data_IF_820392461760
#
_entry.id   IF_820392461760
#
_cell.length_a   1.000
_cell.length_b   1.000
_cell.length_c   1.000
_cell.angle_alpha   90.00
_cell.angle_beta   90.00
_cell.angle_gamma   90.00
#
_symmetry.space_group_name_H-M   'P 1'
#
loop_
_entity.id
_entity.type
_entity.pdbx_description
1 polymer ?
#
# COMPACT_ATOMS: atom_id res chain seq x y z
N UNK A 1 1.30 -12.65 -21.81
CA UNK A 1 1.90 -12.45 -20.82
C UNK A 1 3.31 -11.96 -20.90
N UNK A 2 4.02 -11.31 -22.01
CA UNK A 2 4.72 -9.76 -21.71
C UNK A 2 4.19 -9.00 -20.90
N UNK A 3 2.63 -8.41 -21.47
CA UNK A 3 2.39 -7.16 -20.78
C UNK A 3 2.00 -7.22 -18.96
N UNK A 4 2.06 -8.45 -18.34
CA UNK A 4 2.16 -8.36 -16.76
C UNK A 4 3.19 -8.50 -16.22
N UNK A 5 4.12 -8.99 -17.01
CA UNK A 5 5.61 -8.67 -16.17
C UNK A 5 5.60 -6.95 -15.70
N UNK A 6 5.26 -6.47 -16.95
CA UNK A 6 5.76 -5.05 -16.57
C UNK A 6 4.66 -4.19 -16.05
N UNK A 7 3.69 -4.82 -16.20
CA UNK A 7 2.23 -3.65 -14.84
C UNK A 7 3.29 -3.77 -13.08
N UNK A 8 3.83 -4.65 -12.92
CA UNK A 8 4.65 -4.70 -11.72
C UNK A 8 5.53 -3.62 -11.52
N UNK A 9 6.12 -2.72 -12.56
CA UNK A 9 7.13 -1.68 -12.40
C UNK A 9 6.11 -0.04 -12.26
N UNK A 10 5.00 -0.19 -12.97
CA UNK A 10 3.86 0.99 -12.71
C UNK A 10 3.30 1.04 -10.95
N UNK A 11 3.75 -0.04 -10.11
CA UNK A 11 3.11 0.00 -8.64
C UNK A 11 4.36 0.70 -8.11
N UNK A 12 5.46 0.38 -8.08
CA UNK A 12 7.09 0.35 -7.61
C UNK A 12 7.30 1.94 -8.06
N UNK A 13 6.79 2.89 -8.84
CA UNK A 13 7.84 4.44 -8.80
C UNK A 13 6.45 5.39 -8.01
N UNK A 14 7.26 4.88 -6.80
CA UNK A 14 7.27 6.10 -6.03
C UNK A 14 8.15 7.57 -6.08
N UNK A 15 7.82 8.40 -6.74
CA UNK A 15 8.24 9.54 -7.65
C UNK A 15 8.36 10.59 -6.56
N UNK A 16 8.96 10.02 -5.55
CA UNK A 16 9.60 10.78 -4.20
C UNK A 16 10.94 11.47 -4.00
N UNK A 17 11.82 10.89 -5.54
CA UNK A 17 13.26 11.75 -5.11
C UNK A 17 13.17 13.21 -6.13
N UNK A 18 12.78 13.29 -6.91
CA UNK A 18 12.85 14.47 -7.84
C UNK A 18 11.87 15.74 -7.64
N UNK A 19 11.22 16.10 -7.08
CA UNK A 19 10.14 16.80 -6.48
C UNK A 19 10.59 17.60 -5.24
N UNK A 20 11.59 16.73 -4.71
CA UNK A 20 12.68 18.03 -3.28
C UNK A 20 14.05 18.55 -4.20
N UNK A 21 14.35 18.33 -4.77
CA UNK A 21 16.21 18.78 -5.70
C UNK A 21 15.55 19.78 -6.48
N UNK A 22 14.49 19.53 -7.01
CA UNK A 22 13.85 20.60 -8.17
C UNK A 22 13.11 22.01 -7.54
N UNK A 23 12.36 21.76 -6.55
CA UNK A 23 11.53 22.43 -5.90
C UNK A 23 12.28 23.33 -4.72
N UNK A 24 13.50 22.84 -4.15
CA UNK A 24 14.31 23.83 -3.64
C UNK A 24 15.55 24.70 -4.13
N UNK A 25 15.35 23.70 -5.17
CA UNK A 25 16.14 25.32 -6.44
C UNK A 25 15.30 26.43 -6.84
N UNK A 26 14.27 25.71 -7.19
CA UNK A 26 12.91 26.65 -7.33
C UNK A 26 12.94 27.97 -6.74
N UNK A 27 12.50 27.08 -5.26
CA UNK A 27 12.12 28.45 -3.98
C UNK A 27 13.23 29.35 -3.92
N UNK A 28 14.84 29.01 -3.67
CA UNK A 28 15.66 29.30 -3.31
C UNK A 28 15.54 30.89 -4.53
N UNK A 29 15.40 30.19 -6.03
CA UNK A 29 15.84 31.62 -6.69
C UNK A 29 14.82 31.99 -6.96
N UNK A 30 13.39 31.88 -6.06
CA UNK A 30 12.15 33.16 -5.86
C UNK A 30 12.69 33.92 -4.63
N UNK A 31 13.32 33.28 -3.68
CA UNK A 31 13.04 33.95 -2.63
C UNK A 31 13.94 34.98 -2.45
N UNK A 32 15.59 34.95 -3.18
CA UNK A 32 16.43 35.56 -3.63
C UNK A 32 16.17 36.58 -4.85
N UNK A 33 15.19 36.14 -5.70
CA UNK A 33 14.80 37.34 -6.65
C UNK A 33 14.33 38.59 -5.90
N UNK A 34 13.07 37.87 -4.89
CA UNK A 34 12.51 39.23 -4.03
C UNK A 34 13.59 40.27 -3.64
N UNK A 35 14.61 39.36 -2.41
CA UNK A 35 15.40 39.84 -2.11
C UNK A 35 16.31 41.43 -2.66
N UNK A 36 16.72 40.65 -3.88
CA UNK A 36 17.31 41.52 -5.00
C UNK A 36 16.32 42.79 -5.26
N UNK A 37 15.27 42.38 -6.02
CA UNK A 37 13.99 43.10 -6.40
C UNK A 37 14.54 44.30 -4.87
N UNK A 38 13.99 44.05 -3.38
CA UNK A 38 14.16 45.16 -2.39
C UNK A 38 15.45 45.66 -2.43
N UNK A 39 16.53 45.25 -2.45
CA UNK A 39 17.83 45.47 -2.36
C UNK A 39 17.62 46.63 -3.16
N UNK A 40 17.46 46.46 -4.66
CA UNK A 40 17.59 47.57 -5.86
C UNK A 40 16.56 48.43 -5.70
N UNK A 41 15.49 48.59 -4.90
CA UNK A 41 14.32 49.43 -4.76
C UNK A 41 15.07 50.24 -4.06
N UNK A 42 15.77 49.84 -2.80
CA UNK A 42 16.09 50.89 -1.82
C UNK A 42 17.80 51.54 -2.15
N UNK A 43 18.29 51.26 -3.76
CA UNK A 43 19.26 51.81 -4.10
C UNK A 43 18.75 53.00 -5.22
N UNK A 44 17.60 52.63 -6.04
CA UNK A 44 16.93 53.82 -6.88
C UNK A 44 17.25 53.20 -8.05
N UNK A 45 18.07 51.97 -8.55
CA UNK A 45 18.33 51.99 -9.69
C UNK A 45 17.18 50.78 -10.16
N UNK A 46 16.95 50.76 -11.80
CA UNK A 46 16.14 49.64 -12.57
C UNK A 46 17.17 49.22 -13.58
N UNK A 47 17.73 47.81 -12.95
CA UNK A 47 18.35 46.69 -14.21
C UNK A 47 17.94 45.75 -14.70
N UNK A 48 18.16 46.38 -15.75
CA UNK A 48 17.37 45.51 -16.70
C UNK A 48 17.78 44.13 -16.65
N UNK A 49 16.35 43.19 -17.33
CA UNK A 49 16.20 41.99 -16.61
C UNK A 49 17.34 41.25 -17.41
N UNK A 50 18.17 41.11 -17.99
CA UNK A 50 19.34 40.73 -19.33
C UNK A 50 20.65 40.41 -17.97
N UNK A 51 20.86 41.44 -16.88
CA UNK A 51 21.83 41.52 -16.12
C UNK A 51 21.87 41.00 -15.53
N UNK A 52 20.43 40.81 -14.37
CA UNK A 52 19.36 39.88 -13.18
C UNK A 52 19.84 38.15 -13.58
N UNK A 53 19.69 38.12 -15.25
CA UNK A 53 19.80 37.25 -15.62
C UNK A 53 20.77 36.51 -15.68
N UNK A 54 22.32 37.00 -16.20
CA UNK A 54 24.11 37.06 -16.16
C UNK A 54 24.37 36.97 -14.44
N UNK A 55 23.86 37.75 -13.74
CA UNK A 55 24.15 37.55 -12.32
C UNK A 55 23.83 35.79 -11.80
N UNK A 56 22.52 35.73 -12.03
CA UNK A 56 22.00 34.96 -11.63
C UNK A 56 22.80 33.06 -12.36
N UNK A 57 23.01 33.58 -13.57
CA UNK A 57 24.30 32.49 -14.26
C UNK A 57 25.27 32.14 -13.66
N UNK A 58 25.71 33.61 -13.06
CA UNK A 58 27.22 33.27 -11.96
C UNK A 58 27.55 32.25 -10.99
N UNK A 59 26.24 31.65 -10.88
CA UNK A 59 25.45 30.73 -9.37
C UNK A 59 25.09 29.40 -9.45
N UNK A 60 25.14 29.34 -10.55
CA UNK A 60 24.22 27.90 -11.45
C UNK A 60 24.98 26.30 -11.15
N UNK A 61 26.42 26.67 -10.05
CA UNK A 61 26.90 25.35 -9.23
C UNK A 61 26.19 24.86 -8.54
N UNK A 62 25.40 24.98 -8.19
CA UNK A 62 24.57 23.97 -6.79
C UNK A 62 23.55 23.67 -7.55
N UNK A 63 23.17 23.48 -8.77
CA UNK A 63 22.09 22.02 -9.38
C UNK A 63 22.47 21.03 -9.79
N UNK A 64 22.20 19.49 -8.90
CA UNK A 64 22.39 18.88 -9.47
C UNK A 64 21.23 18.28 -10.22
N UNK A 65 21.09 17.66 -10.98
CA UNK A 65 20.28 16.61 -11.71
C UNK A 65 20.49 14.98 -11.80
N UNK A 66 19.81 14.63 -10.57
CA UNK A 66 19.94 12.96 -10.35
C UNK A 66 19.17 12.18 -11.28
N UNK A 67 19.03 11.31 -11.77
CA UNK A 67 18.20 10.51 -12.12
C UNK A 67 17.94 8.88 -11.34
N UNK A 68 16.24 8.90 -10.65
CA UNK A 68 16.39 7.02 -9.93
C UNK A 68 15.72 6.57 -11.22
N UNK A 69 16.05 5.37 -11.94
CA UNK A 69 15.80 4.62 -12.89
C UNK A 69 15.58 3.04 -12.90
N UNK A 70 15.39 2.41 -13.07
CA UNK A 70 14.92 1.11 -12.69
C UNK A 70 15.87 0.36 -13.71
N UNK A 71 16.13 0.30 -15.00
CA UNK A 71 17.21 -0.30 -15.73
C UNK A 71 17.42 1.08 -17.16
N UNK A 72 18.39 0.62 -18.01
CA UNK A 72 18.78 1.48 -18.69
C UNK A 72 19.17 0.63 -20.61
N UNK A 73 17.42 -0.59 -20.45
CA UNK A 73 17.71 -1.26 -21.61
C UNK A 73 17.79 -0.04 -22.96
N UNK A 74 16.80 1.35 -22.92
CA UNK A 74 16.12 2.11 -23.87
C UNK A 74 16.88 3.30 -23.78
N UNK A 75 18.07 3.51 -23.04
CA UNK A 75 19.03 4.60 -22.76
C UNK A 75 20.31 3.83 -23.95
N UNK A 76 20.55 5.67 -24.35
CA UNK A 76 21.63 5.46 -26.02
C UNK A 76 22.69 5.67 -24.85
N UNK A 77 24.38 5.34 -25.42
CA UNK A 77 25.37 5.58 -24.55
C UNK A 77 25.89 6.75 -24.68
N UNK A 78 25.63 8.11 -25.37
CA UNK A 78 25.59 9.33 -25.82
C UNK A 78 24.43 10.24 -24.71
N UNK A 79 23.56 9.14 -23.95
CA UNK A 79 22.87 9.76 -22.22
C UNK A 79 23.57 9.30 -21.45
N UNK A 80 23.93 8.34 -21.49
CA UNK A 80 24.72 7.76 -20.30
C UNK A 80 26.22 7.91 -19.93
N UNK A 81 26.74 8.67 -20.96
CA UNK A 81 28.33 9.23 -20.86
C UNK A 81 28.27 10.51 -20.30
N UNK A 82 27.47 11.31 -20.47
CA UNK A 82 26.84 12.69 -19.86
C UNK A 82 27.08 12.36 -18.46
N UNK A 83 26.57 11.45 -17.19
CA UNK A 83 26.16 11.61 -16.17
C UNK A 83 27.25 10.28 -15.18
N UNK A 84 27.29 10.82 -14.12
CA UNK A 84 27.68 9.89 -13.12
C UNK A 84 26.85 9.19 -12.55
N UNK A 85 27.36 7.55 -12.35
CA UNK A 85 26.63 6.42 -12.24
C UNK A 85 27.10 5.73 -11.14
N UNK A 86 25.43 5.36 -10.30
CA UNK A 86 25.43 4.81 -8.84
C UNK A 86 24.67 3.77 -9.53
N UNK A 87 25.22 2.32 -8.85
CA UNK A 87 24.84 1.27 -9.30
C UNK A 87 24.32 0.93 -7.80
N UNK A 88 22.93 0.81 -7.93
CA UNK A 88 22.23 0.34 -6.58
C UNK A 88 21.90 -0.93 -7.11
N UNK A 89 22.77 -2.22 -6.35
CA UNK A 89 22.00 -4.26 -6.17
C UNK A 89 20.99 -4.40 -5.84
N UNK A 90 20.22 -5.17 -5.88
CA UNK A 90 19.21 -5.65 -4.92
C UNK A 90 19.68 -5.78 -4.06
N UNK A 91 20.74 -6.53 -3.68
CA UNK A 91 21.62 -7.21 -2.64
C UNK A 91 21.82 -5.92 -1.59
N UNK A 92 21.97 -4.54 -2.01
CA UNK A 92 22.56 -3.40 -0.85
C UNK A 92 21.37 -3.42 0.24
N UNK A 93 19.88 -3.93 -0.47
CA UNK A 93 19.22 -3.63 0.78
C UNK A 93 18.37 -4.91 1.53
N UNK A 94 19.33 -5.59 2.76
CA UNK A 94 19.16 -6.77 2.51
C UNK A 94 18.08 -6.85 3.60
N UNK A 95 16.99 -8.24 3.57
CA UNK A 95 16.30 -8.52 4.08
C UNK A 95 16.07 -8.05 6.07
N UNK A 96 17.48 -8.22 6.44
CA UNK A 96 16.95 -8.27 7.74
C UNK A 96 17.47 -6.22 7.68
N UNK A 97 17.49 -5.74 7.34
CA UNK A 97 17.37 -4.12 7.39
C UNK A 97 16.25 -3.68 7.14
N UNK A 98 15.21 -4.56 5.70
CA UNK A 98 14.19 -3.71 5.61
C UNK A 98 13.03 -4.22 6.61
N UNK A 99 13.20 -5.76 7.26
CA UNK A 99 12.72 -6.49 8.68
C UNK A 99 12.67 -4.86 9.85
N UNK A 100 14.10 -4.85 10.42
CA UNK A 100 14.59 -3.89 11.25
C UNK A 100 13.77 -2.63 10.99
N UNK A 101 13.93 -1.78 9.85
CA UNK A 101 13.18 -0.82 9.75
C UNK A 101 12.05 -1.21 9.62
N UNK A 102 11.14 -1.94 9.58
CA UNK A 102 9.68 -2.51 9.64
C UNK A 102 8.96 -2.25 10.99
N UNK A 103 9.77 -2.78 12.05
CA UNK A 103 9.92 -3.33 13.38
C UNK A 103 9.97 -2.11 13.87
N UNK A 104 11.26 -1.10 13.96
CA UNK A 104 11.40 0.34 14.45
C UNK A 104 10.12 1.12 13.79
N UNK A 105 9.89 1.38 12.73
CA UNK A 105 8.51 1.92 12.09
C UNK A 105 7.32 1.27 13.03
N UNK A 106 7.19 0.15 13.55
CA UNK A 106 6.26 -0.33 13.65
C UNK A 106 5.93 -0.03 15.31
N UNK A 107 7.35 0.14 15.88
CA UNK A 107 7.25 0.69 17.89
C UNK A 107 7.56 2.13 17.47
N UNK A 108 7.93 2.92 16.60
CA UNK A 108 7.78 4.74 16.58
C UNK A 108 6.62 5.50 15.78
N UNK A 109 6.08 4.84 14.96
CA UNK A 109 4.76 5.45 14.32
C UNK A 109 3.69 5.15 14.30
N UNK A 110 2.60 5.57 14.77
CA UNK A 110 1.65 5.93 15.48
C UNK A 110 0.71 5.02 14.10
N UNK A 111 -0.25 3.61 13.96
CA UNK A 111 -0.28 3.25 12.50
C UNK A 111 -1.95 4.53 12.69
N UNK A 112 -2.29 5.24 13.17
CA UNK A 112 -3.62 6.04 13.25
C UNK A 112 -3.23 7.31 12.93
N UNK A 113 -1.47 7.68 12.70
CA UNK A 113 -1.52 9.52 12.40
C UNK A 113 -1.85 9.67 11.32
N UNK A 114 -1.54 9.00 10.06
CA UNK A 114 -1.78 8.97 8.55
C UNK A 114 -3.52 9.24 8.16
N UNK A 115 -4.34 8.66 8.70
CA UNK A 115 -5.22 9.12 8.60
C UNK A 115 -5.98 10.50 8.72
N UNK A 116 -5.14 11.13 9.87
CA UNK A 116 -5.64 12.06 10.95
C UNK A 116 -5.47 13.84 10.10
N UNK A 117 -4.02 13.45 9.77
CA UNK A 117 -3.65 14.68 8.61
C UNK A 117 -4.09 15.09 7.64
N UNK A 118 -4.62 13.65 7.14
CA UNK A 118 -5.30 13.93 5.53
C UNK A 118 -7.04 14.48 6.25
N UNK A 119 -7.69 14.37 6.99
CA UNK A 119 -8.81 14.55 7.48
C UNK A 119 -9.24 15.99 8.30
N UNK A 120 -7.77 16.70 8.95
CA UNK A 120 -8.13 17.90 9.12
C UNK A 120 -8.76 18.08 10.39
N UNK A 121 -9.11 17.29 11.18
CA UNK A 121 -9.55 17.81 12.52
C UNK A 121 -9.24 17.27 14.27
N UNK A 122 -8.94 18.29 14.51
CA UNK A 122 -9.33 18.10 16.17
C UNK A 122 -7.77 18.68 17.53
N UNK A 123 -7.88 18.73 17.89
CA UNK A 123 -7.18 19.36 19.44
C UNK A 123 -6.31 18.48 19.97
N UNK A 124 -5.16 18.52 20.00
CA UNK A 124 -4.27 18.02 20.75
C UNK A 124 -4.57 17.68 22.17
N UNK A 125 -5.09 18.15 23.24
CA UNK A 125 -5.22 17.60 24.29
C UNK A 125 -5.62 16.69 25.05
N UNK A 126 -7.10 15.98 24.30
CA UNK A 126 -7.70 14.92 24.85
C UNK A 126 -7.07 13.31 24.96
N UNK A 127 -6.63 13.42 23.71
CA UNK A 127 -6.46 12.35 23.15
C UNK A 127 -4.71 11.96 23.44
N UNK A 128 -4.33 12.68 23.72
CA UNK A 128 -2.77 11.73 24.34
C UNK A 128 -2.80 10.05 25.32
N UNK A 129 -3.34 10.11 26.52
CA UNK A 129 -3.86 8.71 26.82
C UNK A 129 -3.98 7.61 26.45
N UNK A 130 -5.60 8.00 25.02
CA UNK A 130 -5.38 6.66 23.87
C UNK A 130 -4.36 6.87 22.72
N UNK A 131 -3.44 7.22 22.27
CA UNK A 131 -2.65 7.17 22.04
C UNK A 131 -1.29 6.51 22.51
N UNK A 132 -1.31 6.70 23.70
CA UNK A 132 0.03 5.88 24.26
C UNK A 132 -0.59 4.67 24.54
N UNK A 133 -2.02 4.23 24.62
CA UNK A 133 -2.43 2.78 24.77
C UNK A 133 -2.19 2.19 23.22
N UNK A 134 -3.04 2.66 22.41
CA UNK A 134 -2.68 2.15 21.23
C UNK A 134 -1.15 2.04 20.81
N UNK A 135 -0.15 2.71 21.18
CA UNK A 135 0.83 2.67 20.96
C UNK A 135 1.78 1.57 21.73
N UNK A 136 1.55 1.33 22.77
CA UNK A 136 2.00 0.10 23.70
C UNK A 136 1.40 -1.25 22.88
N UNK A 137 0.22 -1.10 22.83
CA UNK A 137 -0.32 -2.91 21.87
C UNK A 137 0.84 -2.97 20.52
N UNK A 138 0.80 -1.76 20.02
CA UNK A 138 1.82 -1.82 18.90
C UNK A 138 2.68 -2.19 19.13
N UNK A 139 3.76 -2.07 20.45
CA UNK A 139 4.58 -1.81 20.85
C UNK A 139 5.15 -3.78 21.01
N UNK A 140 3.81 -3.96 22.32
CA UNK A 140 3.88 -5.89 22.11
C UNK A 140 3.52 -6.18 20.92
N UNK A 141 2.86 -6.01 19.83
CA UNK A 141 2.89 -6.78 18.71
C UNK A 141 4.17 -6.73 18.38
N UNK A 142 5.05 -5.66 18.11
CA UNK A 142 6.00 -5.63 17.62
C UNK A 142 7.00 -6.62 17.98
N UNK A 143 7.26 -7.06 19.63
CA UNK A 143 7.90 -7.60 20.20
C UNK A 143 7.72 -9.41 20.27
N UNK A 144 6.18 -9.47 20.04
CA UNK A 144 6.20 -11.08 19.32
C UNK A 144 6.50 -11.26 18.37
N UNK A 145 6.53 -10.06 17.65
CA UNK A 145 6.93 -10.92 16.00
C UNK A 145 8.12 -10.68 15.84
N UNK A 146 9.02 -9.78 16.11
CA UNK A 146 10.80 -9.35 16.13
C UNK A 146 11.18 -10.98 15.90
N UNK A 147 11.57 -12.20 16.69
CA UNK A 147 11.80 -13.23 16.69
C UNK A 147 11.55 -13.86 15.61
N UNK A 148 10.22 -13.76 14.68
CA UNK A 148 10.05 -14.50 13.91
C UNK A 148 11.16 -13.54 12.25
N UNK A 149 11.28 -12.50 12.23
CA UNK A 149 12.18 -12.10 11.83
C UNK A 149 13.58 -11.63 11.48
N UNK A 150 14.04 -12.51 12.54
CA UNK A 150 15.37 -12.85 12.55
C UNK A 150 15.67 -13.65 11.29
N UNK A 151 16.81 -13.36 10.86
CA UNK A 151 17.72 -14.32 9.44
C UNK A 151 17.81 -15.55 9.19
N UNK A 152 17.31 -16.62 10.55
CA UNK A 152 17.32 -17.60 10.22
C UNK A 152 15.50 -17.86 11.15
N UNK A 153 15.01 -16.72 11.10
CA UNK A 153 13.38 -16.95 11.49
C UNK A 153 12.55 -17.60 10.46
N UNK A 154 11.16 -17.40 10.92
CA UNK A 154 10.33 -18.00 9.54
C UNK A 154 9.75 -17.65 8.72
N UNK A 155 9.55 -15.99 8.78
CA UNK A 155 9.83 -15.31 7.17
C UNK A 155 10.69 -15.05 6.35
N UNK A 156 11.79 -15.16 6.24
CA UNK A 156 13.01 -15.14 5.44
C UNK A 156 12.98 -16.55 4.69
N UNK A 157 12.67 -17.90 5.41
CA UNK A 157 12.56 -19.00 5.04
C UNK A 157 11.16 -19.38 4.07
N UNK A 158 10.46 -18.60 4.63
CA UNK A 158 8.80 -18.55 4.12
C UNK A 158 8.76 -17.96 3.02
N UNK A 159 9.62 -16.41 2.57
CA UNK A 159 9.97 -15.98 1.47
C UNK A 159 10.60 -16.72 0.61
N UNK A 160 11.91 -17.23 0.67
CA UNK A 160 11.92 -18.35 -0.53
C UNK A 160 11.15 -19.15 -1.44
N UNK A 161 10.88 -20.18 -0.28
CA UNK A 161 10.11 -20.95 -1.23
C UNK A 161 8.90 -20.59 -2.37
N UNK A 162 7.84 -19.70 -1.52
CA UNK A 162 7.18 -19.15 -2.73
C UNK A 162 7.89 -18.44 -3.83
N UNK A 163 9.08 -18.10 -4.07
CA UNK A 163 9.69 -17.66 -4.69
C UNK A 163 10.18 -18.27 -6.21
N UNK A 164 10.39 -19.96 -5.87
CA UNK A 164 10.70 -20.90 -6.49
C UNK A 164 9.08 -21.47 -7.60
N UNK A 165 7.75 -20.91 -7.01
CA UNK A 165 6.73 -20.99 -7.97
C UNK A 165 5.85 -20.46 -8.79
N UNK A 166 5.29 -20.70 -9.50
CA UNK A 166 4.88 -19.74 -10.76
C UNK A 166 3.49 -19.12 -10.13
N UNK A 167 3.77 -17.55 -10.29
CA UNK A 167 2.53 -16.71 -10.01
C UNK A 167 2.18 -16.40 -11.53
N UNK A 168 0.93 -15.58 -11.44
CA UNK A 168 0.09 -15.02 -12.21
C UNK A 168 1.18 -13.51 -12.98
N UNK A 169 1.55 -12.90 -11.35
CA UNK A 169 2.58 -12.00 -12.21
C UNK A 169 4.03 -11.99 -11.09
N UNK A 170 5.52 -11.07 -12.06
CA UNK A 170 6.40 -11.54 -11.31
C UNK A 170 6.75 -11.70 -9.63
N UNK A 171 7.01 -12.25 -9.22
CA UNK A 171 7.38 -12.66 -7.69
C UNK A 171 8.29 -11.51 -7.62
N UNK A 172 7.85 -10.80 -6.85
CA UNK A 172 8.94 -9.53 -6.10
C UNK A 172 8.47 -9.53 -4.78
N UNK A 173 10.24 -9.89 -3.84
CA UNK A 173 9.98 -9.34 -2.13
C UNK A 173 9.65 -8.46 -1.47
N UNK A 174 9.27 -7.66 -2.50
CA UNK A 174 9.05 -6.22 -1.91
C UNK A 174 7.52 -6.65 -1.71
N UNK A 175 6.87 -6.63 -2.91
CA UNK A 175 5.62 -6.69 -2.91
C UNK A 175 5.13 -7.69 -1.66
N UNK A 176 5.68 -8.58 -1.82
CA UNK A 176 4.80 -10.02 -1.18
C UNK A 176 5.36 -9.23 0.61
N UNK A 177 6.19 -8.92 1.08
CA UNK A 177 6.69 -8.03 2.43
C UNK A 177 5.74 -6.76 2.44
N UNK A 178 5.48 -5.82 1.76
CA UNK A 178 4.41 -4.73 1.76
C UNK A 178 3.18 -5.57 1.88
N UNK A 179 2.51 -6.46 1.04
CA UNK A 179 1.41 -7.24 1.45
C UNK A 179 1.32 -7.94 3.11
N UNK A 180 2.13 -8.36 3.09
CA UNK A 180 2.30 -8.51 4.60
C UNK A 180 2.48 -7.73 6.23
N UNK A 181 3.54 -6.82 5.58
CA UNK A 181 3.31 -5.51 6.39
C UNK A 181 1.90 -5.02 6.55
N UNK A 182 1.01 -4.82 5.44
CA UNK A 182 -0.15 -4.06 5.26
C UNK A 182 -1.03 -5.33 6.28
N UNK A 183 -0.73 -6.86 6.43
CA UNK A 183 -2.17 -7.91 7.17
C UNK A 183 -1.77 -7.41 8.51
N UNK A 184 -0.02 -6.86 8.87
CA UNK A 184 0.08 -6.57 10.20
C UNK A 184 -0.33 -5.43 11.07
N UNK A 185 -0.50 -4.19 10.33
CA UNK A 185 -1.06 -3.41 10.64
C UNK A 185 -3.00 -3.46 10.70
N UNK A 186 -3.58 -3.93 9.70
CA UNK A 186 -4.80 -4.62 10.22
C UNK A 186 -4.93 -5.49 11.34
N UNK A 187 -3.88 -6.33 11.29
CA UNK A 187 -4.12 -7.40 12.71
C UNK A 187 -4.22 -6.40 13.73
N UNK A 188 -3.24 -5.58 14.30
CA UNK A 188 -3.27 -4.53 15.36
C UNK A 188 -4.26 -3.54 15.26
N UNK A 189 -4.85 -2.70 13.78
CA UNK A 189 -6.19 -2.31 13.57
C UNK A 189 -7.41 -2.94 14.49
N UNK A 190 -7.55 -4.12 14.63
CA UNK A 190 -8.33 -5.09 14.32
C UNK A 190 -8.53 -4.87 16.11
N UNK A 191 -7.33 -5.18 17.01
CA UNK A 191 -6.90 -5.33 18.39
C UNK A 191 -7.32 -3.58 19.27
N UNK A 192 -6.93 -2.91 18.62
CA UNK A 192 -7.44 -1.60 18.91
C UNK A 192 -8.99 -1.08 19.04
N UNK A 193 -9.14 -1.84 17.63
CA UNK A 193 -10.78 -1.59 17.62
C UNK A 193 -11.42 -2.24 18.65
N UNK A 194 -11.28 -3.81 19.01
CA UNK A 194 -11.47 -4.76 19.86
C UNK A 194 -11.41 -4.07 21.12
N UNK A 195 -10.38 -3.07 21.81
CA UNK A 195 -10.16 -2.37 23.12
C UNK A 195 -11.07 -1.53 23.08
N UNK A 196 -11.32 -0.37 22.33
CA UNK A 196 -12.32 0.64 21.60
C UNK A 196 -13.75 0.21 22.11
N UNK A 197 -13.83 -1.20 21.78
CA UNK A 197 -15.06 -1.32 21.59
C UNK A 197 -15.72 -1.85 23.16
N UNK A 198 -14.59 -2.35 24.08
CA UNK A 198 -14.59 -3.10 25.34
C UNK A 198 -13.29 -2.89 26.21
N UNK A 199 -14.14 -0.97 26.89
CA UNK A 199 -13.19 -0.42 27.72
C UNK A 199 -13.22 -0.83 28.91
N UNK A 200 -14.06 -1.88 29.20
CA UNK A 200 -14.15 -2.41 30.33
C UNK A 200 -12.87 -3.74 30.50
N UNK A 201 -12.95 -4.21 29.35
CA UNK A 201 -12.74 -5.50 29.12
C UNK A 201 -11.21 -5.19 28.17
N UNK A 202 -10.01 -4.48 28.05
CA UNK A 202 -9.75 -4.39 26.61
C UNK A 202 -8.80 -5.90 26.93
N UNK A 203 -7.94 -6.36 25.80
CA UNK A 203 -7.47 -7.71 25.07
C UNK A 203 -6.12 -7.50 26.26
N UNK A 204 -6.04 -9.05 27.00
CA UNK A 204 -5.46 -9.12 27.94
C UNK A 204 -3.96 -9.89 26.87
N UNK A 205 -2.74 -9.79 27.99
CA UNK A 205 -1.67 -10.25 27.63
C UNK A 205 -0.85 -11.71 26.92
N UNK A 206 -2.24 -12.09 27.22
CA UNK A 206 -2.24 -13.68 27.49
C UNK A 206 -2.79 -14.28 25.78
N UNK A 207 -4.31 -13.58 25.65
CA UNK A 207 -4.79 -13.27 24.53
C UNK A 207 -4.25 -12.49 23.48
N UNK A 208 -3.60 -11.80 23.55
CA UNK A 208 -2.44 -11.32 22.44
C UNK A 208 -1.51 -12.44 21.79
N UNK A 209 -0.71 -13.04 23.07
CA UNK A 209 0.45 -14.63 22.82
C UNK A 209 -0.47 -15.30 21.94
N UNK A 210 -1.55 -15.42 22.49
CA UNK A 210 -2.72 -16.73 21.76
C UNK A 210 -3.09 -16.41 20.38
N UNK A 211 -3.52 -15.07 19.98
CA UNK A 211 -4.21 -14.51 18.55
C UNK A 211 -2.96 -14.09 17.72
N UNK A 212 -1.84 -13.29 17.91
CA UNK A 212 -0.53 -12.69 17.26
C UNK A 212 0.24 -14.19 16.35
N UNK A 213 0.18 -15.07 17.21
CA UNK A 213 1.33 -16.05 16.25
C UNK A 213 -0.15 -16.82 15.47
N UNK A 214 -1.20 -16.86 15.62
CA UNK A 214 -2.02 -17.50 14.55
C UNK A 214 -1.99 -17.03 13.75
N UNK A 215 -2.49 -15.27 13.90
CA UNK A 215 -2.91 -14.41 12.72
C UNK A 215 -2.16 -14.22 11.80
N UNK A 216 -0.70 -14.19 12.46
CA UNK A 216 0.81 -13.83 11.64
C UNK A 216 1.09 -15.42 10.80
N UNK A 217 0.57 -16.42 10.75
CA UNK A 217 0.51 -17.59 10.25
C UNK A 217 -0.23 -17.77 8.73
N UNK A 218 -1.56 -17.10 9.50
CA UNK A 218 -2.74 -16.66 8.63
C UNK A 218 -2.14 -15.71 7.37
N UNK A 219 -1.48 -14.89 7.82
CA UNK A 219 -1.04 -13.75 7.24
C UNK A 219 0.47 -14.02 6.19
N UNK A 220 1.35 -14.70 6.55
CA UNK A 220 1.77 -15.62 5.37
C UNK A 220 1.75 -16.02 5.08
N UNK A 221 1.02 -17.08 5.03
CA UNK A 221 -0.35 -18.06 3.65
C UNK A 221 -0.72 -17.18 2.50
N UNK A 222 -1.51 -15.96 3.07
CA UNK A 222 -2.34 -15.05 2.34
C UNK A 222 -1.28 -14.39 0.98
N UNK A 223 -0.23 -13.67 1.91
CA UNK A 223 0.63 -13.06 1.35
C UNK A 223 1.18 -13.31 0.66
N UNK A 224 2.04 -14.75 0.72
CA UNK A 224 2.77 -15.12 0.18
C UNK A 224 2.74 -16.21 -1.22
N UNK A 225 1.22 -16.71 -0.94
CA UNK A 225 0.48 -17.79 -2.11
C UNK A 225 -0.72 -16.29 -2.62
N UNK A 226 -0.77 -15.23 -2.75
CA UNK A 226 -1.56 -14.37 -3.41
C UNK A 226 -2.61 -14.32 -4.54
N UNK A 227 -0.93 -14.47 -5.67
CA UNK A 227 -1.26 -14.63 -6.91
C UNK A 227 -0.66 -16.34 -7.66
N UNK A 228 -1.00 -16.90 -6.60
CA UNK A 228 -0.35 -18.53 -6.53
C UNK A 228 -1.71 -19.10 -7.46
N UNK A 229 -2.24 -20.47 -7.85
CA UNK A 229 -3.27 -21.15 -8.04
C UNK A 229 -3.47 -21.61 -7.00
N UNK A 230 -4.42 -21.96 -6.61
CA UNK A 230 -5.04 -22.80 -5.30
C UNK A 230 -4.02 -23.97 -5.08
N UNK A 231 -4.12 -24.84 -6.05
CA UNK A 231 -3.16 -25.77 -5.38
C UNK A 231 -1.52 -25.31 -5.09
N UNK A 232 -0.90 -24.22 -5.98
CA UNK A 232 0.19 -23.25 -4.87
C UNK A 232 0.04 -22.72 -3.47
N UNK A 233 -1.70 -21.96 -3.31
CA UNK A 233 -1.87 -21.83 -1.92
C UNK A 233 -1.46 -23.00 -0.60
N UNK A 234 -1.86 -24.57 -1.33
CA UNK A 234 -2.06 -25.77 -0.58
C UNK A 234 -0.29 -25.92 -0.35
N UNK A 235 0.64 -26.23 -1.31
CA UNK A 235 2.04 -26.27 -0.87
C UNK A 235 2.49 -25.47 0.02
N UNK A 236 2.47 -24.03 0.18
CA UNK A 236 2.30 -22.98 1.01
C UNK A 236 1.99 -23.37 2.27
N UNK A 237 0.99 -23.19 2.10
CA UNK A 237 0.31 -23.82 3.62
C UNK A 237 1.50 -24.76 4.24
N UNK A 238 1.05 -26.30 3.31
CA UNK A 238 1.91 -27.27 3.96
C UNK A 238 3.76 -27.08 4.49
N UNK A 239 4.17 -26.11 3.56
CA UNK A 239 5.33 -25.61 4.04
C UNK A 239 5.47 -25.14 5.23
N UNK A 240 4.37 -24.23 5.35
CA UNK A 240 4.04 -22.89 6.38
C UNK A 240 4.14 -24.08 7.87
N UNK A 241 3.08 -24.69 7.70
CA UNK A 241 2.99 -25.83 8.52
C UNK A 241 3.86 -26.61 9.20
N UNK A 242 4.83 -27.13 8.54
CA UNK A 242 6.08 -27.81 8.59
C UNK A 242 7.15 -27.58 9.22
N UNK A 243 7.60 -25.93 9.04
CA UNK A 243 8.42 -25.74 9.53
C UNK A 243 7.69 -24.68 11.27
N UNK A 244 6.55 -24.16 11.09
CA UNK A 244 6.09 -23.71 12.32
C UNK A 244 6.13 -24.85 13.67
N UNK A 245 6.24 -23.72 14.87
CA UNK A 245 5.95 -24.26 16.04
C UNK A 245 4.79 -23.81 17.28
N UNK A 246 4.09 -22.88 15.74
CA UNK A 246 2.81 -22.22 16.54
C UNK A 246 1.43 -23.38 16.60
N UNK A 247 0.52 -23.15 17.57
CA UNK A 247 -0.69 -23.59 17.13
C UNK A 247 -1.40 -23.87 15.62
N UNK A 248 -1.77 -25.01 15.44
CA UNK A 248 -2.40 -25.21 14.62
C UNK A 248 -3.86 -25.56 14.20
N UNK A 249 -4.61 -25.38 13.30
CA UNK A 249 -5.85 -25.63 13.42
C UNK A 249 -6.06 -27.28 13.63
N UNK A 250 -7.18 -27.89 14.52
CA UNK A 250 -7.48 -29.45 14.06
C UNK A 250 -8.27 -29.50 12.90
N UNK A 251 -7.40 -30.76 12.27
CA UNK A 251 -7.90 -31.39 11.45
C UNK A 251 -7.04 -31.23 9.96
N UNK A 252 -7.93 -31.75 8.91
CA UNK A 252 -7.20 -32.62 7.85
C UNK A 252 -7.46 -31.40 6.55
N UNK A 253 -8.31 -30.10 7.16
CA UNK A 253 -8.80 -29.29 6.12
C UNK A 253 -7.28 -27.95 5.93
N UNK A 254 -7.02 -27.60 4.69
CA UNK A 254 -6.01 -26.89 4.54
C UNK A 254 -5.92 -25.52 5.29
N UNK A 255 -4.91 -24.85 6.09
CA UNK A 255 -5.26 -23.55 6.37
C UNK A 255 -5.64 -22.41 5.90
N UNK A 256 -5.86 -22.43 4.62
CA UNK A 256 -6.62 -21.01 3.84
C UNK A 256 -8.17 -21.11 4.35
N UNK A 257 -8.43 -22.19 5.01
CA UNK A 257 -10.32 -22.56 4.78
C UNK A 257 -10.22 -22.11 6.51
N UNK A 258 -9.70 -21.59 7.34
CA UNK A 258 -9.43 -21.22 8.72
C UNK A 258 -9.70 -19.50 8.40
N UNK A 259 -9.83 -19.35 9.38
CA UNK A 259 -9.38 -17.60 9.60
C UNK A 259 -9.45 -17.85 11.26
N UNK A 260 -8.54 -16.41 11.72
CA UNK A 260 -8.26 -16.46 13.09
C UNK A 260 -9.06 -15.62 14.24
N UNK A 261 -9.93 -16.14 14.70
CA UNK A 261 -10.99 -15.13 15.74
C UNK A 261 -9.79 -13.81 16.70
N UNK A 262 -10.51 -12.72 17.43
CA UNK A 262 -9.80 -12.50 18.17
C UNK A 262 -9.38 -13.32 19.49
N UNK A 263 -10.16 -13.98 19.65
CA UNK A 263 -9.93 -14.93 20.81
C UNK A 263 -8.42 -15.67 20.53
N UNK A 264 -8.00 -15.90 18.92
CA UNK A 264 -6.77 -16.67 18.74
C UNK A 264 -6.78 -18.37 18.56
N UNK A 265 -8.19 -18.51 18.65
CA UNK A 265 -9.20 -19.67 17.90
C UNK A 265 -9.11 -19.62 16.51
N UNK A 266 -8.88 -21.14 16.12
CA UNK A 266 -8.75 -21.30 13.82
C UNK A 266 -10.42 -21.87 14.03
N UNK A 267 -10.99 -20.56 13.16
CA UNK A 267 -12.27 -21.06 12.70
C UNK A 267 -12.63 -21.25 11.51
N UNK A 268 -13.45 -22.68 11.04
CA UNK A 268 -13.74 -22.06 9.69
C UNK A 268 -14.83 -21.37 8.87
N UNK A 269 -13.87 -21.05 7.50
CA UNK A 269 -14.46 -19.69 6.88
C UNK A 269 -16.27 -20.37 6.60
N UNK A 270 -16.63 -21.52 6.19
CA UNK A 270 -17.62 -21.77 5.47
C UNK A 270 -18.99 -21.35 6.90
N UNK A 271 -18.48 -21.24 8.50
CA UNK A 271 -19.37 -20.85 9.18
C UNK A 271 -19.83 -19.31 8.91
N UNK A 272 -19.68 -18.53 8.28
CA UNK A 272 -18.99 -17.05 7.68
C UNK A 272 -20.12 -17.16 6.78
N UNK A 273 -20.64 -18.02 5.85
CA UNK A 273 -20.80 -17.91 4.32
C UNK A 273 -22.71 -18.40 5.28
N UNK A 274 -23.56 -17.14 4.76
CA UNK A 274 -24.54 -16.64 5.00
C UNK A 274 -25.23 -17.56 4.57
N UNK A 275 -26.30 -18.30 4.88
CA UNK A 275 -27.55 -18.79 3.72
C UNK A 275 -28.15 -17.92 3.36
N UNK A 276 -27.93 -17.26 1.82
CA UNK A 276 -29.22 -16.67 1.59
C UNK A 276 -30.08 -17.32 0.86
N UNK A 277 -31.24 -17.05 1.09
CA UNK A 277 -32.63 -17.71 0.40
C UNK A 277 -32.91 -16.50 -0.61
N UNK A 278 -32.47 -16.99 -2.20
CA UNK A 278 -32.52 -15.95 -2.94
C UNK A 278 -34.34 -15.65 -3.60
N UNK A 279 -35.03 -14.69 -3.15
CA UNK A 279 -36.42 -14.42 -3.73
C UNK A 279 -36.20 -14.91 -5.26
N UNK A 280 -37.08 -15.42 -5.90
CA UNK A 280 -37.08 -16.12 -7.25
C UNK A 280 -37.36 -14.80 -8.40
N UNK A 281 -37.83 -13.74 -8.10
CA UNK A 281 -37.75 -12.81 -8.77
C UNK A 281 -36.35 -12.14 -8.97
N UNK A 282 -35.83 -11.99 -8.45
CA UNK A 282 -33.69 -11.34 -8.31
C UNK A 282 -33.14 -12.63 -8.81
N UNK A 283 -33.42 -13.98 -9.19
CA UNK A 283 -32.67 -14.72 -9.63
C UNK A 283 -32.49 -14.53 -10.77
N UNK A 284 -30.80 -13.84 -11.25
CA UNK A 284 -30.41 -13.06 -12.45
C UNK A 284 -29.73 -11.81 -12.68
N UNK A 285 -30.60 -11.41 -11.58
CA UNK A 285 -29.81 -9.33 -11.27
C UNK A 285 -28.74 -9.34 -11.11
N UNK A 286 -28.04 -8.58 -11.55
CA UNK A 286 -26.30 -8.14 -11.61
C UNK A 286 -25.84 -7.90 -9.88
N UNK A 287 -27.15 -7.27 -9.03
CA UNK A 287 -26.62 -6.87 -7.31
C UNK A 287 -27.06 -8.16 -6.84
N UNK A 288 -27.10 -9.16 -6.71
CA UNK A 288 -27.71 -10.56 -6.45
C UNK A 288 -25.95 -11.02 -6.33
N UNK A 289 -25.39 -10.82 -5.12
CA UNK A 289 -24.00 -11.35 -5.04
C UNK A 289 -24.26 -12.52 -4.24
N UNK A 290 -24.46 -14.09 -5.03
CA UNK A 290 -24.15 -15.05 -3.97
C UNK A 290 -22.75 -15.29 -3.06
N UNK A 291 -23.13 -15.16 -1.80
CA UNK A 291 -22.34 -15.61 -0.71
C UNK A 291 -21.80 -16.56 -1.15
N UNK A 292 -20.42 -17.14 -1.61
CA UNK A 292 -19.34 -18.16 -1.85
C UNK A 292 -18.63 -18.25 -0.31
N UNK A 293 -17.92 -19.45 0.06
CA UNK A 293 -16.89 -19.52 0.85
C UNK A 293 -15.50 -18.40 -0.03
N UNK A 294 -15.29 -18.91 -1.16
CA UNK A 294 -13.77 -17.67 -1.84
C UNK A 294 -15.09 -16.34 -1.93
N UNK A 295 -16.14 -16.06 -1.68
CA UNK A 295 -16.50 -14.72 -1.92
C UNK A 295 -16.15 -13.88 -0.45
N UNK A 296 -16.18 -14.50 -0.04
CA UNK A 296 -16.15 -14.40 2.19
C UNK A 296 -15.18 -14.50 2.24
N UNK A 297 -13.84 -15.01 1.61
CA UNK A 297 -12.38 -15.08 2.00
C UNK A 297 -11.97 -13.97 1.35
N UNK A 298 -11.86 -13.48 0.11
CA UNK A 298 -11.25 -12.87 -0.70
C UNK A 298 -11.81 -10.96 -0.34
N UNK A 299 -13.16 -11.15 0.35
CA UNK A 299 -13.73 -9.94 0.56
C UNK A 299 -13.08 -9.57 2.14
N UNK A 300 -12.34 -10.31 2.83
CA UNK A 300 -12.24 -9.90 3.99
C UNK A 300 -10.75 -9.24 4.15
N UNK A 301 -10.18 -10.31 2.63
CA UNK A 301 -8.58 -9.73 2.69
C UNK A 301 -8.74 -8.37 1.44
N UNK A 302 -9.66 -7.99 1.11
CA UNK A 302 -9.97 -6.98 0.35
C UNK A 302 -10.31 -5.73 1.13
N UNK A 303 -10.80 -5.84 2.27
CA UNK A 303 -11.28 -4.61 3.48
C UNK A 303 -9.73 -4.80 4.04
N UNK A 304 -8.98 -5.65 4.64
CA UNK A 304 -7.79 -5.27 5.29
C UNK A 304 -7.43 -4.36 4.16
N UNK A 305 -6.64 -4.24 2.86
CA UNK A 305 -5.84 -3.92 1.81
C UNK A 305 -6.42 -2.64 1.95
N UNK A 306 -7.80 -2.34 1.89
CA UNK A 306 -8.55 -1.07 1.27
C UNK A 306 -8.88 -0.05 2.94
N UNK A 307 -8.27 -0.92 3.64
CA UNK A 307 -8.64 -0.15 5.00
C UNK A 307 -7.20 0.44 5.28
N UNK A 308 -5.95 0.08 4.51
CA UNK A 308 -5.10 0.70 4.66
C UNK A 308 -4.90 2.05 3.65
N UNK A 309 -5.60 1.97 2.19
CA UNK A 309 -5.64 2.67 1.25
C UNK A 309 -4.62 2.39 0.29
N UNK A 310 -4.13 1.23 0.49
CA UNK A 310 -2.73 0.30 -0.55
C UNK A 310 -3.80 0.00 -1.83
N UNK A 311 -3.05 0.73 -2.81
CA UNK A 311 -3.07 -0.32 -4.43
C UNK A 311 -2.90 -1.43 -4.46
N UNK A 312 -3.55 -1.95 -5.05
CA UNK A 312 -3.89 -3.81 -5.33
C UNK A 312 -4.56 -4.00 -6.98
N UNK A 313 -4.26 -4.64 -7.12
CA UNK A 313 -4.42 -5.09 -8.77
C UNK A 313 -5.04 -6.87 -8.29
N UNK A 314 -6.54 -6.73 -8.86
CA UNK A 314 -7.19 -7.72 -8.83
C UNK A 314 -7.27 -8.29 -10.66
N UNK A 315 -6.20 -9.92 -10.32
CA UNK A 315 -5.67 -10.35 -11.57
C UNK A 315 -6.98 -12.10 -11.95
N UNK A 316 -7.20 -12.42 -13.16
CA UNK A 316 -8.10 -13.55 -13.10
C UNK A 316 -8.72 -13.61 -14.50
N UNK A 317 -9.18 -14.94 -14.93
CA UNK A 317 -10.10 -14.78 -16.29
C UNK A 317 -11.15 -13.93 -16.35
N UNK A 318 -11.56 -13.63 -17.51
CA UNK A 318 -12.92 -12.57 -17.43
C UNK A 318 -13.89 -13.87 -17.00
N UNK A 319 -15.11 -13.10 -16.12
CA UNK A 319 -16.21 -13.87 -15.49
C UNK A 319 -15.79 -14.76 -14.13
N UNK A 320 -14.40 -14.28 -13.52
CA UNK A 320 -14.00 -14.82 -12.58
C UNK A 320 -14.51 -13.85 -11.16
N UNK A 321 -15.44 -13.40 -11.42
CA UNK A 321 -16.15 -12.49 -10.10
C UNK A 321 -15.77 -11.45 -9.71
N UNK A 322 -14.14 -10.66 -10.13
CA UNK A 322 -13.20 -9.52 -9.63
C UNK A 322 -13.69 -8.50 -9.43
N UNK A 323 -14.78 -7.95 -10.35
CA UNK A 323 -15.89 -6.86 -10.47
C UNK A 323 -16.85 -7.24 -9.42
N UNK A 324 -17.19 -8.36 -9.17
CA UNK A 324 -18.58 -8.51 -8.33
C UNK A 324 -18.05 -8.23 -6.71
N UNK A 325 -16.60 -8.70 -6.79
CA UNK A 325 -16.39 -9.06 -5.45
C UNK A 325 -15.90 -7.75 -5.08
N UNK A 326 -15.04 -6.93 -5.74
CA UNK A 326 -14.46 -5.56 -5.43
C UNK A 326 -16.16 -4.42 -4.98
N UNK A 327 -17.10 -4.66 -5.78
CA UNK A 327 -17.93 -3.80 -5.60
C UNK A 327 -18.68 -4.17 -4.26
N UNK A 328 -18.81 -5.57 -4.14
CA UNK A 328 -19.39 -5.92 -2.68
C UNK A 328 -18.53 -5.51 -1.53
N UNK A 329 -17.33 -5.50 -1.53
CA UNK A 329 -16.38 -5.30 -0.35
C UNK A 329 -16.60 -3.55 -0.54
N UNK A 330 -16.47 -2.93 -1.87
CA UNK A 330 -16.38 -1.22 -1.69
C UNK A 330 -17.78 -0.80 -1.29
N UNK A 331 -18.90 -1.70 -1.39
CA UNK A 331 -20.38 -1.23 -0.95
C UNK A 331 -20.86 -0.83 0.54
N UNK A 332 -19.46 -1.92 1.17
CA UNK A 332 -19.89 -1.94 2.43
C UNK A 332 -19.11 -1.05 3.27
N UNK A 333 -18.09 -0.03 3.06
CA UNK A 333 -17.79 1.19 3.23
C UNK A 333 -18.42 2.52 2.77
N UNK A 334 -18.77 3.38 3.69
CA UNK A 334 -19.33 4.34 3.65
C UNK A 334 -18.82 5.10 3.34
N UNK A 335 -17.77 5.50 3.51
CA UNK A 335 -16.67 6.75 3.43
C UNK A 335 -16.09 6.46 1.79
N UNK A 336 -16.15 5.45 0.93
CA UNK A 336 -15.63 5.48 -0.13
C UNK A 336 -16.62 5.98 -1.28
N UNK A 337 -16.09 6.91 -2.39
CA UNK A 337 -16.99 7.28 -3.35
C UNK A 337 -15.83 6.26 -4.39
N UNK A 338 -16.52 5.31 -5.33
CA UNK A 338 -16.10 4.55 -6.25
C UNK A 338 -16.08 5.09 -8.00
N UNK A 339 -15.11 5.32 -8.54
CA UNK A 339 -15.02 5.82 -10.44
C UNK A 339 -14.80 5.02 -10.82
N UNK A 340 -15.22 4.32 -11.68
CA UNK A 340 -14.96 3.29 -12.63
C UNK A 340 -14.46 3.97 -13.96
N UNK A 341 -13.24 3.39 -14.41
CA UNK A 341 -12.07 3.29 -15.69
C UNK A 341 -12.11 2.55 -16.22
N UNK A 342 -12.61 2.55 -17.80
CA UNK A 342 -11.90 1.50 -18.62
C UNK A 342 -10.87 1.65 -19.46
N UNK A 343 -9.86 1.31 -18.86
CA UNK A 343 -8.75 0.94 -19.78
C UNK A 343 -8.87 0.36 -21.10
N UNK A 344 -8.23 0.79 -22.04
CA UNK A 344 -8.06 0.75 -23.56
C UNK A 344 -6.38 0.73 -23.90
N UNK A 345 -5.95 0.35 -25.00
CA UNK A 345 -5.05 0.74 -25.93
C UNK A 345 -4.22 2.41 -26.07
N UNK A 346 -5.53 2.98 -26.17
CA UNK A 346 -5.23 4.46 -26.59
C UNK A 346 -5.59 4.87 -25.39
N UNK A 347 -5.28 4.48 -23.90
CA UNK A 347 -5.74 5.04 -22.52
C UNK A 347 -4.16 5.85 -22.59
N UNK A 348 -3.93 7.31 -22.28
CA UNK A 348 -2.86 8.18 -21.80
C UNK A 348 -3.67 8.73 -20.57
N UNK A 349 -2.31 9.63 -19.41
CA UNK A 349 -2.45 9.72 -18.45
C UNK A 349 -3.17 10.98 -18.34
N UNK A 350 -3.85 11.59 -19.38
CA UNK A 350 -4.50 12.85 -19.49
C UNK A 350 -5.83 12.55 -19.29
N UNK A 351 -6.34 11.21 -19.67
CA UNK A 351 -8.05 10.67 -19.37
C UNK A 351 -7.76 10.61 -17.33
N UNK A 352 -6.72 10.67 -16.72
CA UNK A 352 -6.76 10.60 -15.04
C UNK A 352 -6.84 11.53 -14.92
N UNK A 353 -5.91 12.49 -15.97
CA UNK A 353 -6.09 14.33 -14.76
C UNK A 353 -7.63 14.89 -15.55
N UNK A 354 -8.23 14.44 -16.26
CA UNK A 354 -9.57 14.51 -16.56
C UNK A 354 -10.46 14.27 -15.57
N UNK A 355 -10.43 12.73 -14.99
CA UNK A 355 -10.91 12.81 -14.15
C UNK A 355 -10.47 13.25 -13.13
N UNK A 356 -9.69 13.62 -12.28
CA UNK A 356 -9.17 13.84 -11.09
C UNK A 356 -9.31 15.61 -11.29
N UNK A 357 -9.73 16.12 -11.95
CA UNK A 357 -10.26 17.39 -12.40
C UNK A 357 -11.98 17.68 -12.27
N UNK A 358 -12.65 16.11 -12.46
CA UNK A 358 -13.82 16.06 -12.26
C UNK A 358 -14.56 15.94 -10.70
N UNK A 359 -13.92 15.20 -10.01
CA UNK A 359 -13.90 14.17 -8.87
C UNK A 359 -13.62 14.98 -7.89
N UNK A 360 -12.42 15.96 -8.12
CA UNK A 360 -11.60 16.23 -7.03
C UNK A 360 -11.31 17.61 -7.28
N UNK A 361 -11.02 18.80 -6.01
CA UNK A 361 -10.97 19.65 -6.06
C UNK A 361 -9.80 20.24 -5.35
N UNK A 362 -8.71 21.47 -5.86
CA UNK A 362 -7.52 21.77 -5.76
C UNK A 362 -8.00 22.70 -4.35
N UNK A 363 -7.30 22.23 -2.82
CA UNK A 363 -7.12 22.99 -1.85
C UNK A 363 -5.98 23.45 -1.10
N UNK A 364 -5.40 24.86 -0.77
CA UNK A 364 -4.76 25.30 -0.15
C UNK A 364 -4.53 25.05 1.17
N UNK A 365 -3.51 24.24 1.70
CA UNK A 365 -3.09 23.99 3.23
C UNK A 365 -1.72 24.60 3.00
N UNK A 366 -1.35 24.81 4.88
CA UNK A 366 -0.34 25.37 5.25
C UNK A 366 0.74 24.99 4.52
N UNK A 367 0.65 23.64 4.52
CA UNK A 367 1.54 22.44 4.10
C UNK A 367 1.78 22.22 2.01
N UNK A 368 0.87 23.80 1.89
CA UNK A 368 1.05 23.75 -0.03
C UNK A 368 -0.11 23.26 -0.72
N UNK A 369 -0.42 22.85 -1.91
CA UNK A 369 -1.23 22.36 -2.54
C UNK A 369 -1.92 21.41 -2.70
N UNK A 370 -3.00 20.91 -2.59
CA UNK A 370 -3.14 19.74 -2.19
C UNK A 370 -4.66 19.49 -3.08
N UNK A 371 -4.74 17.77 -3.46
CA UNK A 371 -5.55 17.75 -4.67
C UNK A 371 -6.31 16.69 -3.37
N UNK A 372 -7.72 16.84 -3.29
CA UNK A 372 -8.53 15.81 -2.30
C UNK A 372 -10.37 15.78 -3.22
N UNK A 373 -10.63 15.19 -2.81
CA UNK A 373 -12.13 14.51 -3.18
C UNK A 373 -13.09 15.91 -2.85
N UNK A 374 -13.62 16.06 -4.28
CA UNK A 374 -14.87 17.05 -3.97
C UNK A 374 -16.14 16.93 -2.62
N UNK A 375 -16.14 15.86 -2.60
CA UNK A 375 -16.87 15.35 -1.29
C UNK A 375 -16.22 15.38 -0.21
N UNK A 376 -16.97 16.37 0.88
CA UNK A 376 -16.21 16.25 1.85
C UNK A 376 -15.75 14.93 2.64
N UNK A 377 -14.49 14.66 3.25
CA UNK A 377 -14.41 13.54 4.18
C UNK A 377 -14.74 12.25 3.53
N UNK A 378 -14.81 11.76 2.48
CA UNK A 378 -15.29 10.70 1.38
C UNK A 378 -13.76 10.10 0.52
N UNK A 379 -13.61 8.93 0.57
CA UNK A 379 -12.26 8.82 -0.18
C UNK A 379 -12.83 8.22 -1.60
N UNK A 380 -11.81 9.14 -2.59
CA UNK A 380 -12.09 8.90 -3.91
C UNK A 380 -11.16 7.18 -4.39
N UNK A 381 -12.09 6.15 -4.83
CA UNK A 381 -11.10 5.23 -5.37
C UNK A 381 -11.60 5.28 -6.62
N UNK A 382 -10.36 4.98 -7.27
CA UNK A 382 -10.21 4.74 -9.01
C UNK A 382 -9.81 3.30 -9.11
N UNK A 383 -10.99 2.89 -9.73
CA UNK A 383 -11.60 1.54 -10.38
C UNK A 383 -10.98 1.47 -11.59
N UNK A 384 -10.00 0.60 -12.08
CA UNK A 384 -9.06 0.83 -13.26
C UNK A 384 -9.82 -0.97 -14.28
N UNK A 385 -10.61 -0.62 -14.70
CA UNK A 385 -10.36 -2.07 -15.58
C UNK A 385 -9.63 -2.30 -16.65
N UNK A 386 -8.98 -3.11 -17.09
CA UNK A 386 -7.88 -3.65 -17.91
C UNK A 386 -6.60 -2.36 -17.97
N UNK A 387 -6.41 -2.60 -16.99
CA UNK A 387 -5.24 -1.78 -16.79
C UNK A 387 -4.03 -2.47 -17.16
N UNK A 388 -4.01 -3.40 -17.67
CA UNK A 388 -2.80 -3.50 -18.67
C UNK A 388 -3.16 -4.08 -19.84
N UNK A 389 -3.79 -3.01 -20.53
CA UNK A 389 -4.26 -3.02 -21.96
C UNK A 389 -3.28 -1.87 -22.85
N UNK A 390 -3.05 -0.75 -22.00
CA UNK A 390 -2.62 0.49 -22.66
C UNK A 390 -1.31 0.20 -23.16
N UNK A 391 -0.91 0.65 -24.42
CA UNK A 391 0.15 0.63 -25.56
C UNK A 391 1.12 0.97 -24.62
N UNK A 392 2.26 0.54 -24.82
CA UNK A 392 3.91 0.95 -24.28
C UNK A 392 4.21 1.77 -25.14
N UNK A 393 4.91 2.96 -24.98
CA UNK A 393 5.49 3.36 -25.67
C UNK A 393 6.69 2.93 -26.52
N UNK A 394 7.62 3.52 -27.16
CA UNK A 394 8.75 3.15 -28.40
C UNK A 394 9.81 2.49 -27.53
N UNK A 395 10.01 2.82 -25.83
CA UNK A 395 10.48 2.44 -25.08
C UNK A 395 9.89 1.35 -23.35
#
# INVERSE_FOLDING_TARGET
>A
MSSLHHANSICNIGLRALKSVLVSAGNIKRDRIQQLNQELAAQGQTLEETDLSKQLHKQEDEVRIMFEVQDLKFATLATVSCCGMVWFSEDVLTLDMVFDHFILKLKSMPIDEGEEELRGGGAPSIRRPFLLHNMQVQRDCADLLHSHFASDGMVPRCLEHPATLDHIMDFTRLRALNSLFSMFHQMIRNIVSYNQSHPDFPMLSDQLKAYVPCYFVSCLIWCFSRDGKMVYREKVGDFIIGTTTIPLPPGTAPIIDFEVNLQGEWVLWSNRVPKIEVETHKVGSPDVVVSTLNTVRHKSLLYTWLGEHKLMVLCGPPGSGKTMTLFSALHALPDIEVVGLNFSSATTPKLLLKMFNHYCQYKRTPNGVVMAPAHLRKWLVLFCDKINLPDFDKY
#
